data_IF_455155293116
#
_entry.id   IF_455155293116
#
_cell.length_a   1.000
_cell.length_b   1.000
_cell.length_c   1.000
_cell.angle_alpha   90.00
_cell.angle_beta   90.00
_cell.angle_gamma   90.00
#
_symmetry.space_group_name_H-M   'P 1'
#
loop_
_entity.id
_entity.type
_entity.pdbx_description
1 polymer ?
#
# COMPACT_ATOMS: atom_id res chain seq x y z
N UNK A 1 5.06 -2.78 15.34
CA UNK A 1 4.97 -4.44 15.50
C UNK A 1 3.41 -5.03 14.93
N UNK A 2 2.29 -4.10 15.66
CA UNK A 2 0.94 -5.09 15.71
C UNK A 2 0.73 -5.13 13.80
N UNK A 3 0.87 -4.78 12.95
CA UNK A 3 0.63 -4.99 11.13
C UNK A 3 0.94 -5.87 10.90
N UNK A 4 1.96 -6.54 11.08
CA UNK A 4 2.65 -8.28 10.78
C UNK A 4 1.60 -9.41 11.55
N UNK A 5 1.26 -8.67 12.47
CA UNK A 5 0.55 -9.88 13.54
C UNK A 5 -0.26 -9.89 12.49
N UNK A 6 -1.88 -9.29 11.72
CA UNK A 6 -2.93 -9.34 11.34
C UNK A 6 -2.73 -9.36 10.16
N UNK A 7 -1.89 -10.23 9.39
CA UNK A 7 -1.75 -10.00 7.83
C UNK A 7 -3.21 -10.72 7.48
N UNK A 8 -3.40 -12.16 8.19
CA UNK A 8 -4.78 -12.82 7.36
C UNK A 8 -5.99 -12.22 8.93
N UNK A 9 -6.98 -12.87 7.87
CA UNK A 9 -8.37 -13.00 8.62
C UNK A 9 -8.33 -14.01 9.80
N UNK A 10 -9.31 -13.98 11.36
CA UNK A 10 -9.55 -15.12 11.46
C UNK A 10 -10.12 -16.08 10.43
N UNK A 11 -9.71 -17.29 11.09
CA UNK A 11 -10.43 -18.43 10.36
C UNK A 11 -9.52 -19.05 9.01
N UNK A 12 -8.96 -18.24 8.56
CA UNK A 12 -8.12 -18.47 7.47
C UNK A 12 -6.87 -19.50 7.71
N UNK A 13 -6.28 -19.65 8.44
CA UNK A 13 -5.46 -21.03 9.15
C UNK A 13 -5.75 -21.11 10.56
N UNK A 14 -6.25 -22.12 11.06
CA UNK A 14 -6.55 -22.64 12.53
C UNK A 14 -5.23 -22.71 12.98
N UNK A 15 -4.18 -23.40 12.81
CA UNK A 15 -3.01 -23.18 13.52
C UNK A 15 -2.76 -21.74 14.05
N UNK A 16 -2.37 -20.78 13.05
CA UNK A 16 -2.18 -19.39 12.75
C UNK A 16 -2.97 -18.94 14.09
N UNK A 17 -4.61 -19.16 14.11
CA UNK A 17 -5.21 -18.92 14.77
C UNK A 17 -4.83 -19.39 16.77
N UNK A 18 -4.57 -20.58 16.80
CA UNK A 18 -3.92 -21.22 17.94
C UNK A 18 -2.67 -20.51 18.62
N UNK A 19 -1.96 -20.66 17.49
CA UNK A 19 -0.33 -19.55 17.89
C UNK A 19 -0.25 -18.12 18.57
N UNK A 20 -1.85 -16.96 18.26
CA UNK A 20 -2.20 -15.83 18.25
C UNK A 20 -2.96 -15.52 19.54
N UNK A 21 -3.91 -16.76 19.54
CA UNK A 21 -4.44 -17.20 20.57
C UNK A 21 -3.81 -17.30 22.00
N UNK A 22 -2.65 -17.98 22.16
CA UNK A 22 -1.91 -18.68 22.97
C UNK A 22 -0.87 -17.34 23.17
N UNK A 23 -0.47 -16.40 22.43
CA UNK A 23 0.25 -14.93 22.73
C UNK A 23 -0.53 -14.00 23.49
N UNK A 24 -1.89 -13.88 22.81
CA UNK A 24 -3.44 -13.38 23.60
C UNK A 24 -3.43 -13.90 25.42
N UNK A 25 -3.42 -15.19 25.38
CA UNK A 25 -3.62 -15.59 26.61
C UNK A 25 -2.56 -15.30 27.50
N UNK A 26 -1.10 -15.60 26.68
CA UNK A 26 0.02 -15.23 27.48
C UNK A 26 0.77 -13.60 28.07
N UNK A 27 -0.22 -12.45 27.42
CA UNK A 27 -0.57 -11.64 27.37
C UNK A 27 -1.37 -11.08 28.70
N UNK A 28 -2.46 -11.73 28.65
CA UNK A 28 -3.46 -11.58 29.71
C UNK A 28 -3.27 -11.77 31.04
N UNK A 29 -2.80 -13.23 31.02
CA UNK A 29 -1.90 -14.03 32.26
C UNK A 29 -0.99 -12.80 33.08
N UNK A 30 0.17 -12.25 32.22
CA UNK A 30 0.80 -11.08 32.49
C UNK A 30 0.22 -10.01 33.33
N UNK A 31 -0.63 -9.41 33.00
CA UNK A 31 -1.86 -8.70 33.05
C UNK A 31 -2.59 -9.04 34.52
N UNK A 32 -3.31 -9.86 34.75
CA UNK A 32 -3.41 -10.57 35.95
C UNK A 32 -2.48 -10.65 36.87
N UNK A 33 -1.30 -11.05 36.82
CA UNK A 33 -0.12 -11.24 37.56
C UNK A 33 0.05 -10.11 38.16
N UNK A 34 0.27 -9.04 37.33
CA UNK A 34 0.52 -7.82 37.55
C UNK A 34 -0.51 -6.75 38.24
N UNK A 35 -1.96 -7.37 38.13
CA UNK A 35 -3.39 -6.79 39.03
C UNK A 35 -2.99 -7.26 40.20
N UNK A 36 -2.94 -8.77 40.69
CA UNK A 36 -2.62 -9.91 41.97
C UNK A 36 -1.38 -8.85 42.58
N UNK A 37 -0.50 -8.30 41.94
CA UNK A 37 0.63 -7.51 42.57
C UNK A 37 0.23 -6.03 43.43
N UNK A 38 -0.63 -5.18 42.55
CA UNK A 38 -1.30 -3.96 42.96
C UNK A 38 -2.07 -4.17 44.03
N UNK A 39 -2.96 -5.24 44.18
CA UNK A 39 -3.70 -5.51 45.03
C UNK A 39 -2.73 -5.69 46.52
N UNK A 40 -2.00 -6.70 46.43
CA UNK A 40 -0.88 -7.37 47.59
C UNK A 40 -0.33 -6.59 47.90
N UNK A 41 0.57 -5.54 47.47
CA UNK A 41 1.44 -4.63 47.72
C UNK A 41 1.09 -3.07 48.06
N UNK A 42 -0.53 -2.67 47.46
CA UNK A 42 -0.93 -1.48 47.58
C UNK A 42 -0.13 -0.50 47.22
N UNK A 43 0.38 -0.92 45.61
CA UNK A 43 0.99 -0.26 45.41
C UNK A 43 0.97 0.41 43.53
N UNK A 44 1.20 1.68 43.45
CA UNK A 44 0.37 2.11 42.37
C UNK A 44 1.33 1.56 41.23
N UNK A 45 1.51 0.35 40.64
CA UNK A 45 2.72 -0.27 40.00
C UNK A 45 1.90 0.45 38.35
N UNK A 46 2.63 0.98 37.53
CA UNK A 46 2.31 1.01 35.62
C UNK A 46 3.07 0.08 35.38
N UNK A 47 2.18 -0.55 34.22
CA UNK A 47 2.91 -1.32 33.26
C UNK A 47 3.32 -0.69 31.94
N UNK A 48 4.43 -0.77 31.59
CA UNK A 48 5.46 -0.42 30.77
C UNK A 48 6.39 -1.24 29.98
N UNK A 49 5.61 -1.39 28.52
CA UNK A 49 6.48 -1.85 27.30
C UNK A 49 7.84 -1.32 26.84
N UNK A 50 8.33 -1.95 26.27
CA UNK A 50 10.14 -2.00 25.62
C UNK A 50 10.48 -3.18 25.04
N UNK A 51 10.76 -2.68 23.16
CA UNK A 51 11.33 -3.20 22.20
C UNK A 51 12.12 -4.01 22.71
N UNK A 52 13.02 -3.56 23.59
CA UNK A 52 14.46 -4.58 23.82
C UNK A 52 13.77 -5.47 25.35
N UNK A 53 13.51 -5.36 26.66
CA UNK A 53 13.05 -5.67 27.46
C UNK A 53 11.60 -6.27 27.84
N UNK A 54 10.75 -6.09 26.65
CA UNK A 54 9.76 -6.54 27.34
C UNK A 54 8.77 -5.64 27.89
N UNK A 55 7.81 -6.38 28.49
CA UNK A 55 7.41 -5.70 30.21
C UNK A 55 8.02 -5.53 31.00
N UNK A 56 8.04 -4.11 31.66
CA UNK A 56 8.52 -3.82 32.97
C UNK A 56 7.37 -3.15 33.69
N UNK A 57 7.68 -3.27 35.32
CA UNK A 57 7.12 -2.25 35.89
C UNK A 57 7.62 -0.68 36.23
N UNK A 58 6.85 0.35 36.40
CA UNK A 58 7.71 1.68 36.75
C UNK A 58 6.03 2.41 37.83
N UNK A 59 6.78 2.84 38.60
CA UNK A 59 6.12 3.63 39.38
C UNK A 59 6.54 4.90 39.53
N UNK A 60 6.33 6.36 39.87
CA UNK A 60 6.85 7.84 40.10
C UNK A 60 7.18 8.01 42.10
N UNK A 61 8.51 7.91 42.01
CA UNK A 61 9.15 8.20 43.49
C UNK A 61 8.45 8.71 44.78
N UNK A 62 7.43 10.01 43.88
CA UNK A 62 6.86 10.78 44.60
C UNK A 62 5.05 9.94 45.21
N UNK A 63 5.00 8.62 44.55
CA UNK A 63 3.74 7.94 44.97
C UNK A 63 4.33 6.73 45.92
N UNK A 64 5.65 6.54 46.38
CA UNK A 64 6.10 5.98 46.84
C UNK A 64 6.06 6.18 48.54
N UNK A 65 6.02 7.33 48.57
CA UNK A 65 5.91 7.93 50.36
C UNK A 65 6.52 6.84 51.13
N UNK A 66 7.97 6.96 51.12
CA UNK A 66 8.68 6.43 52.33
C UNK A 66 8.31 4.68 52.49
N UNK A 67 7.58 3.88 51.68
CA UNK A 67 7.38 2.38 51.72
C UNK A 67 8.39 2.18 51.24
N UNK A 68 9.17 0.74 51.56
CA UNK A 68 9.93 0.23 50.73
C UNK A 68 9.72 -0.89 49.68
N UNK A 69 10.44 -1.11 48.68
CA UNK A 69 9.80 -1.91 47.55
C UNK A 69 10.14 -3.13 47.97
N UNK A 70 8.75 -4.26 48.26
CA UNK A 70 8.81 -5.72 47.97
C UNK A 70 10.28 -6.11 47.72
N UNK A 71 10.77 -7.17 47.87
CA UNK A 71 12.02 -7.84 47.62
C UNK A 71 11.78 -8.61 47.04
N UNK A 72 10.65 -9.22 46.33
CA UNK A 72 10.38 -9.55 44.63
C UNK A 72 10.17 -8.82 43.51
N UNK A 73 10.63 -7.40 44.14
CA UNK A 73 10.57 -6.54 42.55
C UNK A 73 12.77 -6.13 42.77
N UNK A 74 12.92 -7.20 41.17
CA UNK A 74 14.72 -7.03 40.71
C UNK A 74 14.42 -5.89 39.67
N UNK A 75 15.93 -5.84 39.80
CA UNK A 75 16.59 -5.17 38.54
C UNK A 75 16.19 -3.78 38.35
N UNK A 76 15.41 -3.20 40.25
CA UNK A 76 15.43 -1.86 40.18
C UNK A 76 16.56 -0.79 39.48
N UNK A 77 16.06 0.79 38.78
CA UNK A 77 16.54 1.37 38.13
C UNK A 77 15.93 2.61 38.37
N UNK A 78 16.74 3.85 38.93
CA UNK A 78 16.01 4.96 39.01
C UNK A 78 16.39 5.51 37.86
N UNK A 79 15.44 6.03 37.02
CA UNK A 79 15.74 7.31 36.39
C UNK A 79 14.70 8.13 36.40
N UNK A 80 15.18 9.81 36.75
CA UNK A 80 14.60 10.93 37.22
C UNK A 80 13.86 11.00 38.81
N UNK A 81 12.32 11.25 38.23
CA UNK A 81 11.47 10.52 39.41
C UNK A 81 10.62 9.42 38.75
N UNK A 82 11.18 8.67 38.44
CA UNK A 82 10.57 7.28 38.21
C UNK A 82 11.54 5.68 38.33
N UNK A 83 10.95 5.10 39.00
CA UNK A 83 11.66 3.88 39.26
C UNK A 83 11.05 2.98 38.74
N UNK A 84 11.91 1.89 37.61
CA UNK A 84 11.68 1.05 36.91
C UNK A 84 12.06 -0.27 37.40
N UNK A 85 11.52 -1.48 37.90
CA UNK A 85 11.61 -2.69 37.99
C UNK A 85 10.85 -3.88 37.64
N UNK A 86 11.16 -5.58 37.80
CA UNK A 86 10.14 -6.42 37.29
C UNK A 86 10.55 -7.45 38.46
N UNK A 87 9.68 -8.66 38.04
CA UNK A 87 10.12 -9.37 39.00
C UNK A 87 9.88 -10.90 38.29
N UNK A 88 10.90 -12.07 39.16
CA UNK A 88 11.03 -13.07 38.10
C UNK A 88 9.93 -13.56 37.04
N UNK A 89 9.10 -13.62 37.87
CA UNK A 89 7.71 -13.85 36.87
C UNK A 89 7.09 -13.05 36.17
N UNK A 90 7.49 -11.67 35.88
CA UNK A 90 6.96 -11.19 34.66
C UNK A 90 7.90 -11.58 33.78
N UNK A 91 9.49 -11.40 34.15
CA UNK A 91 10.46 -12.15 33.34
C UNK A 91 10.37 -13.21 32.55
N UNK A 92 9.43 -14.35 33.25
CA UNK A 92 9.93 -15.60 32.88
C UNK A 92 8.33 -15.64 31.53
N UNK A 93 7.23 -14.56 32.14
CA UNK A 93 6.25 -14.19 30.88
C UNK A 93 6.70 -13.55 30.10
N UNK A 94 7.57 -12.46 30.08
CA UNK A 94 7.71 -11.92 28.79
C UNK A 94 8.84 -12.70 27.81
N UNK A 95 9.30 -13.84 28.14
CA UNK A 95 10.26 -14.59 27.00
C UNK A 95 9.47 -15.72 26.66
N UNK A 96 8.45 -15.97 27.25
CA UNK A 96 6.89 -17.06 26.91
C UNK A 96 5.91 -15.78 25.86
N UNK A 97 5.95 -14.72 26.12
CA UNK A 97 5.30 -13.57 24.93
C UNK A 97 6.26 -13.64 23.50
N UNK A 98 8.02 -13.48 23.59
CA UNK A 98 7.99 -13.32 22.78
C UNK A 98 8.54 -14.52 22.00
N UNK A 99 8.53 -15.78 22.63
CA UNK A 99 8.62 -17.21 21.78
C UNK A 99 7.49 -17.19 21.14
N UNK A 100 6.03 -17.17 22.10
CA UNK A 100 5.24 -17.21 21.33
C UNK A 100 4.94 -15.93 20.12
N UNK A 101 5.19 -15.00 20.11
CA UNK A 101 5.48 -14.15 19.19
C UNK A 101 5.89 -14.51 17.95
N UNK A 102 7.45 -14.96 18.16
CA UNK A 102 8.07 -15.71 17.08
C UNK A 102 7.76 -16.53 16.71
N UNK A 103 6.61 -17.20 17.46
CA UNK A 103 5.64 -18.67 16.53
C UNK A 103 4.31 -17.92 15.58
N UNK A 104 4.26 -16.91 16.11
CA UNK A 104 3.16 -16.21 15.38
C UNK A 104 3.65 -15.90 14.24
N UNK A 105 4.80 -15.30 13.91
CA UNK A 105 5.39 -14.36 12.73
C UNK A 105 5.81 -15.48 11.81
N UNK A 106 6.51 -16.51 12.45
CA UNK A 106 7.09 -17.81 11.48
C UNK A 106 5.82 -19.05 10.94
N UNK A 107 4.57 -18.43 11.90
CA UNK A 107 4.03 -19.70 10.91
C UNK A 107 2.43 -18.65 10.06
N UNK A 108 2.87 -16.98 10.24
CA UNK A 108 2.72 -16.26 9.16
C UNK A 108 3.16 -16.13 7.92
N UNK A 109 4.91 -15.79 8.32
CA UNK A 109 5.60 -15.72 7.18
C UNK A 109 5.32 -17.15 6.13
N UNK A 110 5.17 -18.51 6.92
CA UNK A 110 4.73 -19.35 6.37
C UNK A 110 3.20 -19.69 5.07
N UNK A 111 2.45 -18.98 5.89
CA UNK A 111 1.13 -18.89 5.33
C UNK A 111 1.12 -18.10 4.25
N UNK A 112 1.83 -17.08 4.20
CA UNK A 112 2.16 -16.18 3.26
C UNK A 112 2.76 -17.10 1.92
N UNK A 113 3.88 -17.40 2.00
CA UNK A 113 4.50 -18.26 0.94
C UNK A 113 3.63 -19.65 0.17
N UNK A 114 2.81 -20.07 1.04
CA UNK A 114 1.84 -21.08 0.83
C UNK A 114 0.56 -20.18 -0.12
N UNK A 115 0.52 -19.18 0.59
CA UNK A 115 -0.35 -18.50 -0.74
C UNK A 115 -0.06 -17.81 -1.86
N UNK A 116 1.22 -17.29 -1.87
CA UNK A 116 2.22 -16.84 -2.84
C UNK A 116 2.18 -18.10 -3.92
N UNK A 117 2.49 -19.51 -3.61
CA UNK A 117 3.01 -20.60 -4.61
C UNK A 117 1.46 -20.93 -5.24
N UNK A 118 0.49 -20.60 -4.51
CA UNK A 118 -1.03 -21.05 -4.74
C UNK A 118 -1.61 -20.05 -6.15
N UNK A 119 -1.17 -18.92 -5.86
CA UNK A 119 -1.20 -17.68 -6.69
C UNK A 119 -0.21 -17.78 -8.12
N UNK A 120 0.33 -17.95 -7.92
CA UNK A 120 1.75 -18.50 -8.48
C UNK A 120 1.03 -19.52 -9.62
N UNK A 121 0.58 -20.85 -9.14
CA UNK A 121 -0.02 -21.51 -10.24
C UNK A 121 -0.88 -21.15 -11.35
N UNK A 122 -1.92 -20.03 -10.58
CA UNK A 122 -3.07 -19.04 -11.69
C UNK A 122 -1.98 -18.24 -11.94
N UNK A 123 -0.76 -17.31 -12.63
CA UNK A 123 -0.67 -16.33 -12.82
C UNK A 123 -0.78 -16.13 -14.47
N UNK A 124 -0.61 -17.05 -14.81
CA UNK A 124 -1.40 -17.12 -16.78
C UNK A 124 -2.62 -16.53 -16.70
N UNK A 125 -3.99 -16.95 -15.89
CA UNK A 125 -4.97 -16.18 -16.42
C UNK A 125 -4.99 -15.18 -15.57
N UNK A 126 -4.65 -14.94 -14.49
CA UNK A 126 -4.57 -13.02 -14.08
C UNK A 126 -3.66 -12.44 -15.37
N UNK A 127 -2.68 -12.95 -15.83
CA UNK A 127 -2.40 -11.77 -16.75
C UNK A 127 -3.30 -11.17 -18.02
N UNK A 128 -3.74 -12.45 -18.15
CA UNK A 128 -5.02 -12.70 -19.03
C UNK A 128 -6.11 -11.59 -19.13
N UNK A 129 -6.60 -11.75 -17.61
CA UNK A 129 -7.22 -11.15 -17.51
C UNK A 129 -7.09 -9.22 -16.93
N UNK A 130 -5.59 -9.38 -16.66
CA UNK A 130 -5.40 -7.91 -16.88
C UNK A 130 -5.33 -7.05 -18.17
N UNK A 131 -4.82 -7.69 -19.64
CA UNK A 131 -4.43 -7.69 -20.62
C UNK A 131 -5.85 -7.38 -20.71
N UNK A 132 -6.85 -8.32 -21.07
CA UNK A 132 -8.43 -7.85 -21.63
C UNK A 132 -9.09 -6.52 -20.92
N UNK A 133 -9.15 -6.36 -19.61
CA UNK A 133 -9.36 -5.32 -18.63
C UNK A 133 -8.69 -3.90 -19.19
N UNK A 134 -7.20 -4.34 -19.11
CA UNK A 134 -7.17 -2.88 -20.25
C UNK A 134 -7.20 -2.82 -21.53
N UNK A 135 -7.09 -3.81 -22.27
CA UNK A 135 -7.76 -3.80 -23.96
C UNK A 135 -8.89 -3.27 -23.99
N UNK A 136 -10.12 -3.59 -23.04
CA UNK A 136 -11.39 -2.66 -22.69
C UNK A 136 -11.33 -1.44 -22.47
N UNK A 137 -10.20 -1.31 -21.52
CA UNK A 137 -10.42 0.54 -21.15
C UNK A 137 -9.51 1.12 -21.73
N UNK A 138 -8.96 0.77 -22.97
CA UNK A 138 -8.25 1.41 -24.27
C UNK A 138 -9.74 1.59 -25.00
N UNK A 139 -10.39 0.78 -25.53
CA UNK A 139 -10.87 0.65 -26.87
C UNK A 139 -12.34 1.69 -25.94
N UNK A 140 -12.63 1.60 -24.62
CA UNK A 140 -13.88 2.63 -24.05
C UNK A 140 -13.26 3.78 -23.93
N UNK A 141 -12.26 4.01 -23.58
CA UNK A 141 -11.56 5.42 -23.85
C UNK A 141 -11.75 5.95 -25.16
N UNK A 142 -11.36 5.25 -26.01
CA UNK A 142 -11.51 5.94 -27.67
C UNK A 142 -12.80 5.97 -28.08
N UNK A 143 -14.05 5.02 -27.89
CA UNK A 143 -15.05 5.31 -27.89
C UNK A 143 -15.97 6.61 -27.68
N UNK A 144 -15.35 6.68 -26.61
CA UNK A 144 -15.47 7.76 -25.72
C UNK A 144 -15.34 9.10 -26.46
N UNK A 145 -13.56 9.26 -26.83
CA UNK A 145 -13.02 10.75 -27.44
C UNK A 145 -13.72 10.50 -28.56
N UNK A 146 -14.28 9.62 -29.58
CA UNK A 146 -15.31 9.55 -30.88
C UNK A 146 -16.38 10.21 -30.38
N UNK A 147 -16.86 10.01 -29.30
CA UNK A 147 -18.49 10.51 -28.61
C UNK A 147 -18.28 11.65 -28.40
N UNK A 148 -17.24 12.33 -27.67
CA UNK A 148 -17.41 13.70 -27.33
C UNK A 148 -16.47 14.44 -28.29
N UNK A 149 -15.64 13.98 -29.42
CA UNK A 149 -15.03 14.87 -29.98
C UNK A 149 -15.59 14.07 -31.92
N UNK A 150 -15.72 15.24 -32.56
CA UNK A 150 -15.69 14.92 -33.74
C UNK A 150 -14.86 13.52 -34.90
N UNK A 151 -13.95 12.58 -34.41
CA UNK A 151 -13.41 12.05 -34.57
C UNK A 151 -14.38 11.16 -35.74
N UNK A 152 -13.42 10.73 -36.63
CA UNK A 152 -14.16 9.45 -37.54
C UNK A 152 -13.09 8.15 -38.24
N UNK A 153 -13.79 7.29 -38.26
CA UNK A 153 -12.90 5.68 -38.19
C UNK A 153 -12.29 5.91 -39.78
N UNK A 154 -10.77 5.95 -40.01
CA UNK A 154 -10.28 6.13 -40.93
C UNK A 154 -10.24 4.66 -41.58
N UNK A 155 -10.47 4.97 -43.01
CA UNK A 155 -10.13 3.16 -44.44
C UNK A 155 -8.76 3.76 -44.38
N UNK A 156 -8.28 2.41 -44.48
CA UNK A 156 -6.90 2.23 -45.01
C UNK A 156 -6.93 1.92 -46.84
N UNK A 157 -6.29 2.75 -47.42
CA UNK A 157 -6.20 2.57 -48.74
C UNK A 157 -4.98 2.94 -49.13
N UNK A 158 -4.62 2.74 -50.84
CA UNK A 158 -3.01 2.77 -51.33
C UNK A 158 -3.07 4.60 -51.23
N UNK A 159 -3.52 5.60 -50.92
CA UNK A 159 -4.20 7.07 -50.77
C UNK A 159 -3.81 7.52 -49.60
N UNK A 160 -3.75 8.95 -49.53
CA UNK A 160 -3.93 9.75 -47.77
C UNK A 160 -4.78 10.74 -48.39
N UNK A 161 -5.83 10.62 -47.71
CA UNK A 161 -6.82 11.32 -48.55
C UNK A 161 -7.47 11.96 -46.79
N UNK A 162 -7.18 13.12 -45.74
CA UNK A 162 -7.76 13.75 -45.44
C UNK A 162 -8.69 15.17 -45.68
N UNK A 163 -9.88 14.77 -44.98
CA UNK A 163 -10.70 15.96 -45.36
C UNK A 163 -11.17 16.46 -44.29
N UNK A 164 -11.04 17.88 -44.00
CA UNK A 164 -11.31 18.69 -42.74
C UNK A 164 -10.59 18.91 -41.80
N UNK A 165 -8.65 17.74 -41.74
CA UNK A 165 -8.15 17.43 -40.74
C UNK A 165 -8.06 18.75 -40.13
N UNK A 166 -8.18 18.36 -38.62
CA UNK A 166 -7.66 18.88 -37.51
C UNK A 166 -6.53 18.49 -36.53
N UNK A 167 -5.94 19.61 -35.82
CA UNK A 167 -4.18 19.07 -34.97
C UNK A 167 -4.89 18.64 -33.67
N UNK A 168 -5.41 17.51 -33.44
CA UNK A 168 -6.16 16.87 -31.99
C UNK A 168 -5.34 17.37 -30.57
N UNK A 169 -3.52 17.92 -30.70
CA UNK A 169 -3.18 18.52 -29.53
C UNK A 169 -3.21 20.18 -29.80
N UNK A 170 -3.79 20.56 -30.66
CA UNK A 170 -3.69 22.10 -30.84
C UNK A 170 -5.38 22.13 -30.68
N UNK A 171 -5.94 21.86 -30.88
CA UNK A 171 -7.64 21.72 -31.19
C UNK A 171 -8.19 21.23 -29.55
N UNK A 172 -7.58 20.76 -28.98
CA UNK A 172 -8.12 20.58 -27.48
C UNK A 172 -7.48 21.90 -26.56
N UNK A 173 -6.70 22.79 -26.58
CA UNK A 173 -5.70 23.74 -26.19
C UNK A 173 -6.14 25.35 -26.75
N UNK A 174 -7.03 25.14 -27.79
CA UNK A 174 -7.37 26.62 -28.58
C UNK A 174 -8.59 26.66 -28.41
N UNK A 175 -9.07 27.82 -27.45
CA UNK A 175 -10.67 28.52 -26.89
C UNK A 175 -11.10 28.90 -28.07
N UNK A 176 -10.34 29.54 -29.06
CA UNK A 176 -11.15 30.16 -30.55
C UNK A 176 -11.10 28.55 -31.47
N UNK A 177 -12.11 29.18 -32.88
CA UNK A 177 -12.43 28.08 -33.80
C UNK A 177 -11.41 27.50 -34.38
N UNK A 178 -10.51 26.24 -34.46
CA UNK A 178 -9.62 26.04 -34.92
C UNK A 178 -9.93 26.07 -36.81
N UNK A 179 -8.99 25.88 -37.61
CA UNK A 179 -9.09 26.41 -39.41
C UNK A 179 -8.64 25.03 -39.64
N UNK A 180 -9.62 23.71 -39.79
CA UNK A 180 -9.50 22.74 -40.72
C UNK A 180 -8.41 22.63 -41.61
N UNK A 181 -7.46 21.47 -42.59
CA UNK A 181 -7.27 21.65 -43.65
C UNK A 181 -7.21 20.14 -44.05
N UNK A 182 -7.26 20.13 -45.78
CA UNK A 182 -7.59 19.14 -46.25
C UNK A 182 -5.73 18.82 -46.42
N UNK A 183 -5.79 17.51 -46.97
CA UNK A 183 -4.35 16.56 -47.58
C UNK A 183 -4.58 15.61 -48.16
N UNK A 184 -3.99 15.75 -49.38
CA UNK A 184 -4.28 15.04 -50.14
C UNK A 184 -2.45 14.35 -50.80
N UNK A 185 -2.15 13.02 -50.88
CA UNK A 185 -1.32 12.51 -51.41
C UNK A 185 -1.48 10.90 -51.84
N UNK A 186 -0.90 10.57 -53.26
CA UNK A 186 -1.35 9.09 -53.81
C UNK A 186 0.27 9.28 -54.31
N UNK A 187 0.61 7.93 -55.34
CA UNK A 187 1.71 7.67 -55.76
C UNK A 187 1.82 8.92 -57.09
N UNK A 188 0.90 9.10 -57.24
CA UNK A 188 1.10 10.26 -58.97
C UNK A 188 1.86 11.41 -58.29
N UNK A 189 1.05 11.97 -56.55
CA UNK A 189 1.00 13.15 -56.56
C UNK A 189 2.00 12.86 -54.68
N UNK A 190 3.38 12.66 -54.37
CA UNK A 190 3.77 11.95 -53.38
C UNK A 190 4.35 13.14 -52.81
N UNK A 191 4.58 14.29 -52.96
CA UNK A 191 5.40 15.33 -52.98
C UNK A 191 4.73 16.59 -53.22
N UNK A 192 4.36 17.54 -52.26
CA UNK A 192 3.85 18.89 -51.68
C UNK A 192 5.06 19.83 -51.46
N UNK A 193 4.77 20.55 -52.07
CA UNK A 193 5.53 22.05 -51.58
C UNK A 193 4.77 22.93 -50.66
N UNK A 194 4.89 23.31 -49.46
CA UNK A 194 4.15 24.08 -48.54
C UNK A 194 4.86 25.57 -48.59
N UNK A 195 4.61 26.32 -48.88
CA UNK A 195 4.98 27.94 -48.60
C UNK A 195 4.02 28.78 -47.73
N UNK A 196 4.64 29.87 -47.05
CA UNK A 196 3.67 30.76 -46.70
C UNK A 196 4.22 31.82 -45.61
N UNK A 197 3.66 32.77 -45.22
CA UNK A 197 4.47 33.54 -44.10
C UNK A 197 4.26 32.81 -42.80
N UNK A 198 5.48 33.66 -41.90
CA UNK A 198 5.51 33.12 -40.68
C UNK A 198 4.28 33.45 -39.81
N UNK A 199 4.56 32.10 -39.23
CA UNK A 199 3.61 32.18 -38.44
C UNK A 199 1.80 31.58 -38.40
N UNK A 200 1.75 31.52 -40.25
CA UNK A 200 0.91 31.12 -40.67
C UNK A 200 0.11 29.20 -40.54
N UNK A 201 0.71 28.73 -39.84
CA UNK A 201 0.63 27.35 -39.09
C UNK A 201 0.95 26.34 -40.55
N UNK A 202 2.29 26.17 -40.85
CA UNK A 202 2.76 25.72 -41.60
C UNK A 202 3.03 24.20 -40.68
N UNK A 203 3.78 24.19 -39.72
CA UNK A 203 4.33 23.69 -38.35
C UNK A 203 3.57 22.87 -37.82
N UNK A 204 1.98 23.36 -37.81
CA UNK A 204 0.84 22.81 -37.38
C UNK A 204 0.39 22.12 -38.53
N UNK A 205 -0.14 22.03 -39.50
CA UNK A 205 -0.30 21.30 -40.57
C UNK A 205 0.45 20.23 -40.70
N UNK A 206 1.82 20.26 -41.05
CA UNK A 206 2.81 19.27 -41.15
C UNK A 206 3.01 17.96 -39.91
N UNK A 207 2.38 18.63 -38.52
CA UNK A 207 2.52 17.61 -36.97
C UNK A 207 1.17 16.96 -37.36
N UNK A 208 0.30 17.68 -38.07
CA UNK A 208 -1.19 17.24 -37.96
C UNK A 208 -1.61 16.06 -38.64
N UNK A 209 -0.79 16.19 -40.33
CA UNK A 209 -0.65 15.23 -40.75
C UNK A 209 -0.17 13.76 -40.36
N UNK A 210 1.11 14.08 -39.65
CA UNK A 210 1.61 13.28 -38.88
C UNK A 210 1.17 12.47 -37.86
N UNK A 211 0.08 12.75 -37.38
CA UNK A 211 -0.24 12.16 -35.86
C UNK A 211 -1.73 11.82 -36.76
N UNK A 212 -2.26 12.13 -37.71
CA UNK A 212 -3.68 11.13 -38.51
C UNK A 212 -3.43 10.14 -39.06
#
# INVERSE_FOLDING_TARGET
QTKKLNIFQAGFNGLLDVARQTYKETVNDLNEIIDQYREQYQIPIKTQFSSTTGFYLSITTEQLEDKQLPLVYINVKKRRKTLTFTTLEVMKKNTKINDSLTEVYLMSDKTIEDLISEIRGGIGVLYKVSESIAMLDMLTSFAHQCTVSNYVRPEFTDTLAIKNGRNPMRESLYTDTFVPNDTYASSTTNFQLITGPNMSGKSTYLRQIALM
#
